data_IF_598721387204
#
_entry.id   IF_598721387204
#
_cell.length_a   1.000
_cell.length_b   1.000
_cell.length_c   1.000
_cell.angle_alpha   90.00
_cell.angle_beta   90.00
_cell.angle_gamma   90.00
#
_symmetry.space_group_name_H-M   'P 1'
#
loop_
_entity.id
_entity.type
_entity.pdbx_description
1 polymer ?
#
# COMPACT_ATOMS: atom_id res chain seq x y z
N UNK A 1 -32.19 12.73 5.73
CA UNK A 1 -30.83 11.74 5.67
C UNK A 1 -29.62 11.83 5.82
N UNK A 2 -29.18 11.79 7.19
CA UNK A 2 -28.07 12.36 8.06
C UNK A 2 -26.78 11.76 6.71
N UNK A 3 -26.19 13.22 6.21
CA UNK A 3 -25.32 12.87 5.36
C UNK A 3 -23.83 12.19 5.48
N UNK A 4 -23.57 11.29 4.76
CA UNK A 4 -22.57 9.70 4.81
C UNK A 4 -21.19 10.79 5.22
N UNK A 5 -20.54 10.70 6.09
CA UNK A 5 -19.02 11.16 6.88
C UNK A 5 -18.19 9.79 6.40
N UNK A 6 -16.67 9.66 5.81
CA UNK A 6 -15.87 9.41 6.43
C UNK A 6 -15.29 9.25 7.49
N UNK A 7 -15.23 8.88 8.22
CA UNK A 7 -14.48 8.57 9.66
C UNK A 7 -13.08 8.76 9.20
N UNK A 8 -12.14 9.21 10.27
CA UNK A 8 -10.74 8.35 10.24
C UNK A 8 -10.64 6.96 10.62
N UNK A 9 -9.05 6.68 10.09
CA UNK A 9 -8.67 5.24 10.48
C UNK A 9 -9.27 4.99 11.92
N UNK A 10 -9.66 3.62 11.76
CA UNK A 10 -9.24 3.20 13.37
C UNK A 10 -10.15 4.08 14.16
N UNK A 11 -11.20 5.07 13.84
CA UNK A 11 -12.15 5.63 14.33
C UNK A 11 -11.39 7.04 15.68
N UNK A 12 -10.05 7.40 14.80
CA UNK A 12 -9.18 8.51 15.37
C UNK A 12 -9.88 9.78 15.52
N UNK A 13 -9.44 10.46 16.18
CA UNK A 13 -9.97 11.79 16.76
C UNK A 13 -8.77 13.07 16.53
N UNK A 14 -7.89 12.80 15.65
CA UNK A 14 -7.01 13.74 15.80
C UNK A 14 -7.65 14.92 14.96
N UNK A 15 -7.84 15.01 13.74
CA UNK A 15 -8.73 15.71 13.47
C UNK A 15 -9.63 16.87 14.54
N UNK A 16 -9.61 18.15 14.54
CA UNK A 16 -10.87 18.80 15.03
C UNK A 16 -11.50 19.16 14.12
N UNK A 17 -11.71 19.27 13.18
CA UNK A 17 -12.95 18.81 12.08
C UNK A 17 -13.29 17.38 11.61
N UNK A 18 -13.80 16.62 11.92
CA UNK A 18 -13.36 15.30 11.49
C UNK A 18 -14.21 15.87 9.90
N UNK A 19 -15.03 16.96 8.85
CA UNK A 19 -15.36 17.43 7.76
C UNK A 19 -13.72 16.59 6.91
N UNK A 20 -12.56 17.39 7.68
CA UNK A 20 -11.69 18.07 6.94
C UNK A 20 -10.84 16.60 6.19
N UNK A 21 -10.81 15.58 7.07
CA UNK A 21 -10.40 14.30 6.56
C UNK A 21 -11.84 13.51 5.95
N UNK A 22 -13.03 13.72 5.89
CA UNK A 22 -14.19 13.29 4.74
C UNK A 22 -13.77 14.01 3.68
N UNK A 23 -13.63 15.51 3.65
CA UNK A 23 -13.47 16.07 1.93
C UNK A 23 -12.15 15.28 1.36
N UNK A 24 -11.00 14.84 2.30
CA UNK A 24 -10.06 14.22 1.41
C UNK A 24 -10.45 12.93 0.99
N UNK A 25 -11.19 11.98 1.41
CA UNK A 25 -11.62 10.77 1.26
C UNK A 25 -13.05 10.77 0.19
N UNK A 26 -13.90 11.96 0.69
CA UNK A 26 -14.76 12.00 -0.54
C UNK A 26 -13.90 12.77 -1.96
N UNK A 27 -12.79 13.09 -2.03
CA UNK A 27 -11.84 13.17 -3.45
C UNK A 27 -11.74 11.49 -3.75
N UNK A 28 -11.08 11.04 -2.86
CA UNK A 28 -10.84 9.78 -3.81
C UNK A 28 -11.62 8.74 -3.99
N UNK A 29 -13.14 8.88 -3.65
CA UNK A 29 -14.05 8.20 -3.84
C UNK A 29 -14.61 9.00 -5.05
N UNK A 30 -14.72 10.02 -5.06
CA UNK A 30 -14.61 10.30 -6.60
C UNK A 30 -13.92 10.24 -7.48
N UNK A 31 -12.89 10.47 -7.40
CA UNK A 31 -11.59 10.24 -8.77
C UNK A 31 -11.56 8.80 -9.24
N UNK A 32 -11.86 7.75 -8.28
CA UNK A 32 -12.00 6.55 -8.63
C UNK A 32 -13.00 6.34 -9.38
N UNK A 33 -14.37 6.90 -9.50
CA UNK A 33 -15.77 6.60 -10.05
C UNK A 33 -15.52 7.08 -11.25
N UNK A 34 -14.66 8.00 -11.42
CA UNK A 34 -13.91 8.70 -12.72
C UNK A 34 -13.43 8.09 -13.57
N UNK A 35 -12.26 7.44 -13.19
CA UNK A 35 -11.48 6.49 -13.55
C UNK A 35 -12.50 4.92 -14.00
N UNK A 36 -13.28 4.77 -13.11
CA UNK A 36 -14.15 3.59 -13.53
C UNK A 36 -14.98 3.93 -14.65
N UNK A 37 -15.66 4.75 -14.82
CA UNK A 37 -16.56 4.88 -15.70
C UNK A 37 -15.62 5.60 -17.16
N UNK A 38 -14.15 6.41 -16.92
CA UNK A 38 -13.39 6.16 -18.45
C UNK A 38 -13.00 4.87 -18.47
N UNK A 39 -12.77 3.76 -18.25
CA UNK A 39 -12.47 2.51 -18.27
C UNK A 39 -13.68 1.97 -18.90
N UNK A 40 -15.08 1.98 -18.29
CA UNK A 40 -16.39 1.45 -18.71
C UNK A 40 -16.37 2.07 -20.15
N UNK A 41 -16.19 3.23 -20.60
CA UNK A 41 -16.48 3.83 -21.54
C UNK A 41 -15.54 3.78 -22.94
N UNK A 42 -14.54 3.45 -22.14
CA UNK A 42 -13.55 3.30 -23.33
C UNK A 42 -12.47 4.69 -24.07
N UNK A 43 -12.67 5.36 -22.72
CA UNK A 43 -12.66 7.54 -22.95
C UNK A 43 -11.64 7.87 -21.92
N UNK A 44 -10.84 8.56 -22.52
CA UNK A 44 -10.27 8.94 -21.27
C UNK A 44 -10.25 9.85 -20.25
N UNK A 45 -11.33 10.84 -20.89
CA UNK A 45 -11.59 11.61 -19.41
C UNK A 45 -13.10 11.96 -19.49
N UNK A 46 -13.96 11.34 -18.96
CA UNK A 46 -15.40 11.05 -19.18
C UNK A 46 -16.09 12.19 -18.32
N UNK A 47 -17.30 13.26 -19.23
CA UNK A 47 -18.23 14.06 -18.38
C UNK A 47 -18.68 13.71 -17.14
N UNK A 48 -19.10 15.13 -16.28
CA UNK A 48 -19.20 14.58 -15.43
C UNK A 48 -20.99 14.03 -15.76
N UNK A 49 -21.44 13.86 -16.61
CA UNK A 49 -23.02 13.59 -16.97
C UNK A 49 -22.51 12.08 -17.65
N UNK A 50 -21.51 11.61 -18.20
CA UNK A 50 -20.79 10.55 -18.13
C UNK A 50 -20.44 9.31 -16.94
N UNK A 51 -19.94 10.17 -16.16
CA UNK A 51 -19.70 10.14 -14.80
C UNK A 51 -20.80 9.76 -13.77
N UNK A 52 -21.64 10.57 -13.95
CA UNK A 52 -23.46 10.25 -13.32
C UNK A 52 -23.90 9.05 -14.36
N UNK A 53 -24.18 8.64 -15.26
CA UNK A 53 -24.20 7.85 -16.32
C UNK A 53 -24.34 6.43 -15.93
N UNK A 54 -22.93 6.37 -15.76
CA UNK A 54 -21.80 4.80 -15.74
C UNK A 54 -22.04 4.99 -13.87
N UNK A 55 -22.34 5.43 -12.82
CA UNK A 55 -22.56 5.32 -11.52
C UNK A 55 -23.21 3.78 -10.82
N UNK A 56 -23.83 3.59 -11.31
CA UNK A 56 -25.03 2.79 -10.68
C UNK A 56 -25.13 0.90 -11.82
N UNK A 57 -24.40 1.76 -12.79
CA UNK A 57 -23.52 0.31 -13.92
C UNK A 57 -22.57 -0.24 -12.85
N UNK A 58 -21.77 0.01 -12.20
CA UNK A 58 -20.32 0.25 -11.43
C UNK A 58 -20.59 -0.59 -10.17
N UNK A 59 -19.65 -1.59 -10.12
CA UNK A 59 -19.58 -2.70 -8.51
C UNK A 59 -18.93 -1.79 -7.25
N UNK A 60 -17.62 -0.99 -7.73
CA UNK A 60 -17.20 -0.22 -6.58
C UNK A 60 -18.25 0.87 -6.51
N UNK A 61 -18.18 1.50 -5.31
CA UNK A 61 -19.36 2.63 -4.84
C UNK A 61 -18.63 4.08 -3.98
N UNK A 62 -19.03 4.80 -4.39
CA UNK A 62 -18.76 6.53 -3.51
C UNK A 62 -20.00 6.60 -2.81
N UNK A 63 -19.98 6.25 -1.77
CA UNK A 63 -21.10 6.14 -0.59
C UNK A 63 -21.47 7.93 -0.12
N UNK A 64 -20.67 8.61 -0.59
CA UNK A 64 -21.00 9.50 -0.51
C UNK A 64 -22.15 10.12 -1.64
N UNK A 65 -22.30 9.63 -2.45
CA UNK A 65 -23.56 9.53 -3.79
C UNK A 65 -24.44 8.73 -3.17
N UNK A 66 -24.38 7.45 -3.03
CA UNK A 66 -24.98 6.41 -3.02
C UNK A 66 -24.18 5.37 -1.30
N UNK A 67 -24.99 5.95 -0.11
CA UNK A 67 -24.66 5.22 0.80
C UNK A 67 -25.41 3.77 0.72
N UNK A 68 -24.10 2.55 1.34
CA UNK A 68 -24.79 1.59 1.71
C UNK A 68 -26.37 1.28 2.03
N UNK A 69 -26.99 0.48 1.46
CA UNK A 69 -28.02 0.18 1.92
C UNK A 69 -28.14 0.11 3.43
N UNK A 70 -29.59 -0.41 4.09
CA UNK A 70 -29.78 -1.22 5.12
C UNK A 70 -29.44 -2.78 5.21
N UNK A 71 -29.04 -3.57 5.87
CA UNK A 71 -28.69 -4.98 5.45
C UNK A 71 -27.28 -4.95 4.71
N UNK A 72 -26.52 -3.89 4.57
CA UNK A 72 -24.95 -4.02 3.25
C UNK A 72 -24.55 -5.07 4.93
N UNK A 73 -23.26 -5.83 4.42
CA UNK A 73 -22.38 -6.30 4.95
C UNK A 73 -20.99 -5.97 5.26
N UNK A 74 -20.15 -6.00 6.34
CA UNK A 74 -18.63 -5.37 6.02
C UNK A 74 -18.75 -6.39 7.07
N UNK A 75 -17.19 -6.55 5.84
CA UNK A 75 -16.33 -7.98 6.42
C UNK A 75 -14.96 -7.32 6.34
N UNK A 76 -13.79 -7.75 6.90
CA UNK A 76 -12.25 -7.98 6.54
C UNK A 76 -12.44 -8.91 5.10
N UNK A 77 -11.10 -8.34 4.45
CA UNK A 77 -10.72 -9.05 3.22
C UNK A 77 -10.08 -9.95 3.84
N UNK A 78 -9.47 -11.30 3.05
CA UNK A 78 -8.31 -12.18 3.18
C UNK A 78 -7.27 -11.24 3.70
N UNK A 79 -6.44 -11.38 5.04
CA UNK A 79 -5.27 -11.12 5.09
C UNK A 79 -4.17 -11.21 4.86
N UNK A 80 -3.01 -10.65 4.37
CA UNK A 80 -1.65 -11.25 3.60
C UNK A 80 -0.59 -10.64 4.42
N UNK A 81 0.77 -11.46 4.43
CA UNK A 81 1.53 -11.22 4.89
C UNK A 81 2.30 -9.82 4.76
N UNK A 82 2.59 -9.25 5.88
CA UNK A 82 3.27 -7.95 6.09
C UNK A 82 4.60 -8.19 5.82
N UNK A 83 5.23 -9.19 5.64
CA UNK A 83 6.52 -9.38 5.11
C UNK A 83 6.70 -8.81 3.72
N UNK A 84 7.36 -8.23 2.75
CA UNK A 84 7.66 -7.98 1.44
C UNK A 84 7.95 -9.00 0.54
N UNK A 85 7.04 -9.45 -0.13
CA UNK A 85 6.79 -10.81 -1.13
C UNK A 85 7.82 -10.68 -2.10
N UNK A 86 7.82 -8.86 -2.79
CA UNK A 86 8.88 -7.98 -3.48
C UNK A 86 10.46 -8.64 -3.01
N UNK A 87 10.54 -8.45 -2.01
CA UNK A 87 12.00 -8.82 -1.11
C UNK A 87 12.47 -10.95 -1.68
N UNK A 88 11.35 -11.38 -0.76
CA UNK A 88 11.63 -12.46 -1.36
C UNK A 88 11.87 -13.40 -2.40
N UNK A 89 11.23 -12.29 -3.77
CA UNK A 89 11.29 -13.14 -5.04
C UNK A 89 12.55 -12.32 -5.67
N UNK A 90 13.49 -11.50 -5.45
CA UNK A 90 14.32 -11.15 -6.07
C UNK A 90 15.44 -11.71 -5.37
N UNK A 91 15.02 -12.63 -3.75
CA UNK A 91 16.53 -13.33 -3.99
C UNK A 91 16.95 -14.57 -4.64
N UNK A 92 18.27 -14.72 -4.32
CA UNK A 92 19.06 -13.80 -3.42
C UNK A 92 19.48 -13.03 -3.90
N UNK A 93 19.92 -11.99 -2.67
CA UNK A 93 20.57 -10.73 -2.92
C UNK A 93 21.94 -10.33 -2.99
N UNK A 94 22.76 -10.23 -4.00
CA UNK A 94 24.32 -10.29 -4.70
C UNK A 94 24.78 -9.55 -3.37
N UNK A 95 23.91 -7.97 -2.88
CA UNK A 95 24.43 -6.99 -1.75
C UNK A 95 24.82 -7.03 -0.63
N UNK A 96 23.75 -8.63 0.14
CA UNK A 96 24.19 -9.03 0.90
C UNK A 96 24.33 -10.73 0.68
N UNK A 97 25.40 -11.01 0.75
CA UNK A 97 25.50 -12.22 1.05
C UNK A 97 25.17 -13.09 2.04
N UNK A 98 25.38 -14.74 2.05
CA UNK A 98 24.53 -15.28 3.20
C UNK A 98 25.30 -14.89 4.38
N UNK A 99 24.40 -15.40 5.20
CA UNK A 99 24.90 -14.93 6.93
C UNK A 99 23.82 -15.80 7.74
N UNK A 100 23.99 -15.64 9.01
CA UNK A 100 23.17 -16.61 10.24
C UNK A 100 21.79 -16.13 9.75
N UNK A 101 20.32 -16.56 10.16
CA UNK A 101 19.67 -16.33 10.17
C UNK A 101 18.83 -15.87 8.50
N UNK A 102 19.82 -15.54 7.78
CA UNK A 102 19.02 -14.55 6.72
C UNK A 102 20.57 -15.20 5.64
N UNK A 103 20.25 -16.52 5.40
CA UNK A 103 21.42 -17.47 4.28
C UNK A 103 20.54 -16.54 2.27
N UNK A 104 19.69 -15.95 2.57
CA UNK A 104 19.26 -15.12 0.67
C UNK A 104 19.36 -13.53 1.26
N UNK A 105 20.02 -13.18 2.11
CA UNK A 105 19.94 -11.65 2.12
C UNK A 105 18.86 -11.10 2.38
N UNK A 106 17.49 -11.69 2.47
CA UNK A 106 16.25 -11.03 2.60
C UNK A 106 15.80 -10.13 3.63
N UNK A 107 16.64 -10.73 4.56
CA UNK A 107 16.10 -9.60 6.17
C UNK A 107 17.25 -8.55 6.12
N UNK A 108 18.03 -8.49 5.49
CA UNK A 108 19.27 -7.51 5.49
C UNK A 108 18.79 -6.46 4.40
N UNK A 109 17.99 -7.23 3.26
CA UNK A 109 17.68 -6.52 2.00
C UNK A 109 16.22 -5.49 2.36
N UNK A 110 15.65 -6.30 3.48
CA UNK A 110 14.23 -5.46 3.77
C UNK A 110 14.55 -4.19 4.71
N UNK A 111 15.42 -4.50 5.32
CA UNK A 111 16.00 -3.34 6.17
C UNK A 111 16.63 -2.25 5.25
N UNK A 112 16.57 -1.99 3.83
CA UNK A 112 17.38 -1.20 3.52
C UNK A 112 16.17 0.38 3.46
N UNK A 113 17.47 1.03 3.54
CA UNK A 113 16.66 2.82 3.56
C UNK A 113 17.40 3.50 2.02
N UNK A 114 16.24 3.63 1.75
CA UNK A 114 16.67 4.27 -0.14
C UNK A 114 15.38 4.83 -0.82
N UNK A 115 15.91 5.14 -2.03
CA UNK A 115 14.44 5.29 -3.08
C UNK A 115 14.08 4.56 -3.88
N UNK A 116 13.95 3.50 -3.81
CA UNK A 116 13.99 2.48 -4.79
C UNK A 116 12.14 2.33 -4.99
N UNK A 117 11.65 3.20 -3.95
CA UNK A 117 10.07 3.90 -4.00
C UNK A 117 9.70 4.70 -4.70
N UNK A 118 10.73 4.54 -5.43
CA UNK A 118 10.12 5.98 -6.85
C UNK A 118 11.59 5.46 -8.40
N UNK A 119 10.86 5.70 -9.31
CA UNK A 119 11.27 5.37 -10.31
C UNK A 119 12.52 6.25 -10.52
N UNK A 120 13.79 5.50 -11.25
CA UNK A 120 15.09 6.12 -10.95
C UNK A 120 15.42 7.59 -11.55
N UNK A 121 15.99 7.84 -10.66
CA UNK A 121 16.26 9.93 -10.53
C UNK A 121 16.74 10.41 -9.42
N UNK A 122 16.74 11.61 -9.00
CA UNK A 122 17.09 12.16 -7.75
C UNK A 122 15.91 13.19 -7.21
N UNK A 123 15.86 13.04 -6.01
CA UNK A 123 15.12 14.37 -5.46
C UNK A 123 15.81 15.74 -5.68
N UNK A 124 15.16 16.48 -5.86
CA UNK A 124 15.59 18.21 -5.48
C UNK A 124 14.39 18.87 -5.35
N UNK A 125 14.74 19.93 -4.81
CA UNK A 125 14.04 21.19 -4.61
C UNK A 125 13.99 21.81 -5.88
N UNK A 126 12.91 22.86 -5.30
CA UNK A 126 12.48 24.32 -6.09
C UNK A 126 13.44 24.71 -6.62
N UNK A 127 14.68 24.94 -6.50
CA UNK A 127 16.01 25.46 -6.81
C UNK A 127 17.31 24.67 -6.79
N UNK A 128 16.60 23.30 -7.63
CA UNK A 128 17.23 22.66 -8.27
C UNK A 128 18.69 21.75 -7.18
N UNK A 129 18.43 22.06 -5.89
CA UNK A 129 19.35 21.47 -4.59
C UNK A 129 19.22 19.75 -4.62
N UNK A 130 20.23 19.05 -5.13
CA UNK A 130 19.77 17.70 -4.48
C UNK A 130 19.26 17.36 -3.32
N UNK A 131 18.37 16.63 -2.93
CA UNK A 131 17.94 16.03 -1.73
C UNK A 131 18.13 14.81 -1.37
N UNK A 132 18.62 14.16 -0.43
CA UNK A 132 18.56 12.62 0.08
C UNK A 132 17.45 12.83 1.05
N UNK A 133 16.79 12.07 0.58
CA UNK A 133 15.52 12.12 0.98
C UNK A 133 15.14 10.15 1.32
N UNK A 134 16.04 9.19 2.20
CA UNK A 134 15.62 7.92 2.25
C UNK A 134 14.49 7.46 2.65
N UNK A 135 13.82 6.03 2.67
CA UNK A 135 12.60 5.76 3.23
C UNK A 135 13.06 3.69 3.05
N UNK A 136 12.10 3.78 3.91
CA UNK A 136 11.49 2.18 4.38
C UNK A 136 11.31 1.53 2.90
N UNK A 137 11.94 1.54 2.05
CA UNK A 137 11.85 1.26 0.26
C UNK A 137 11.61 0.20 -0.35
N UNK A 138 11.71 -0.66 0.27
CA UNK A 138 11.26 -1.95 0.46
C UNK A 138 10.60 -2.76 1.69
N UNK A 139 9.63 -2.07 2.51
CA UNK A 139 8.69 -2.42 3.14
C UNK A 139 7.25 -1.87 2.38
N UNK A 140 6.80 -2.51 1.71
CA UNK A 140 6.07 -2.50 1.02
C UNK A 140 4.70 -2.84 1.07
N UNK A 141 4.37 -3.24 1.86
CA UNK A 141 3.05 -4.40 2.22
C UNK A 141 2.15 -3.68 3.26
N UNK A 142 2.23 -2.22 3.37
CA UNK A 142 1.44 -1.69 3.95
C UNK A 142 1.55 -2.07 5.48
N UNK A 143 2.39 -2.47 5.80
CA UNK A 143 3.38 -2.58 7.23
C UNK A 143 4.43 -2.24 7.08
N UNK A 144 4.58 -1.39 8.21
CA UNK A 144 6.28 -0.57 8.21
C UNK A 144 6.67 -0.65 9.38
N UNK A 145 8.20 -1.06 9.70
CA UNK A 145 8.56 -1.19 11.07
C UNK A 145 9.92 -1.04 11.79
N UNK A 146 10.61 -0.47 12.39
CA UNK A 146 11.65 0.04 12.88
C UNK A 146 11.85 -0.63 14.08
N UNK A 147 13.33 -0.98 14.54
CA UNK A 147 13.91 -1.36 15.67
C UNK A 147 14.65 -0.76 16.77
N UNK A 148 14.64 -0.58 17.53
CA UNK A 148 15.24 0.14 18.43
C UNK A 148 16.45 -0.83 19.08
N UNK A 149 17.60 -0.42 19.39
CA UNK A 149 19.17 -1.21 19.88
C UNK A 149 19.43 -0.77 21.09
N UNK A 150 19.92 -1.67 21.57
CA UNK A 150 20.88 -0.90 22.81
C UNK A 150 21.97 -0.93 22.51
N UNK A 151 23.13 -0.22 23.44
CA UNK A 151 24.21 0.24 23.41
C UNK A 151 25.25 -1.36 22.64
N UNK A 152 25.06 -2.39 23.51
CA UNK A 152 25.30 -4.16 22.34
C UNK A 152 25.05 -4.00 20.64
N UNK A 153 23.72 -3.05 20.34
CA UNK A 153 23.41 -3.47 18.78
C UNK A 153 21.73 -4.60 18.96
N UNK A 154 21.87 -4.93 20.19
CA UNK A 154 20.44 -5.90 20.22
C UNK A 154 18.63 -5.55 20.47
N UNK A 155 17.96 -5.59 19.49
CA UNK A 155 16.72 -5.30 19.53
C UNK A 155 16.51 -5.49 20.89
N UNK A 156 15.60 -4.24 21.20
CA UNK A 156 15.12 -4.18 22.50
C UNK A 156 13.64 -3.79 21.96
N UNK A 157 13.56 -3.13 21.27
CA UNK A 157 12.01 -3.35 20.73
C UNK A 157 11.62 -3.09 19.01
N UNK A 158 10.34 -3.45 18.95
CA UNK A 158 10.45 -3.43 17.45
C UNK A 158 8.81 -2.55 17.41
N UNK A 159 8.46 -1.59 16.48
CA UNK A 159 7.19 -0.30 16.03
C UNK A 159 6.94 -1.17 14.70
N UNK A 160 5.68 -1.57 14.94
CA UNK A 160 5.06 -1.64 13.62
C UNK A 160 4.00 -0.23 13.01
N UNK A 161 3.67 -0.23 11.77
CA UNK A 161 3.11 1.00 11.63
C UNK A 161 2.45 0.05 10.19
N UNK A 162 0.97 0.88 10.14
CA UNK A 162 -0.11 1.00 9.13
C UNK A 162 -0.78 1.90 8.46
N UNK A 163 -0.68 3.32 9.71
CA UNK A 163 -1.04 3.93 8.98
C UNK A 163 -0.39 4.67 8.26
N UNK A 164 -0.87 5.54 7.31
CA UNK A 164 -0.56 5.89 5.71
C UNK A 164 0.07 7.74 6.20
N UNK A 165 0.94 8.00 5.46
CA UNK A 165 1.65 8.97 5.24
C UNK A 165 0.41 10.39 4.62
N UNK A 166 -0.86 9.82 4.02
CA UNK A 166 -1.48 10.94 3.42
C UNK A 166 -2.32 10.67 4.59
N UNK A 167 -2.71 10.39 5.80
CA UNK A 167 -3.35 10.65 7.11
C UNK A 167 -2.42 12.13 7.92
N UNK A 168 -0.92 11.88 7.79
CA UNK A 168 -0.84 13.10 8.13
C UNK A 168 -0.31 14.41 7.38
N UNK A 169 -0.33 13.75 5.65
CA UNK A 169 -0.25 14.94 5.29
C UNK A 169 -1.62 15.93 5.13
N UNK A 170 -2.66 15.35 5.25
CA UNK A 170 -3.83 16.00 5.40
C UNK A 170 -4.18 16.31 6.98
N UNK A 171 -3.85 15.80 8.02
CA UNK A 171 -3.64 16.24 9.13
C UNK A 171 -2.74 17.67 9.35
N UNK A 172 -1.61 17.54 8.96
CA UNK A 172 -0.72 18.68 8.80
C UNK A 172 -1.27 19.88 8.13
N UNK A 173 -2.05 19.77 6.77
CA UNK A 173 -2.19 20.79 6.22
C UNK A 173 -3.75 21.44 6.87
N UNK A 174 -4.59 20.86 7.81
CA UNK A 174 -5.62 21.43 8.57
C UNK A 174 -5.06 21.45 10.17
N UNK A 175 -4.29 20.95 10.84
CA UNK A 175 -3.95 20.99 12.15
C UNK A 175 -2.03 20.50 12.22
N UNK A 176 -1.16 21.86 11.79
CA UNK A 176 0.29 21.69 12.03
C UNK A 176 0.30 20.77 13.42
N UNK A 177 0.17 21.86 14.42
CA UNK A 177 0.22 21.37 15.75
C UNK A 177 -0.15 19.97 16.25
N UNK A 178 -0.97 19.56 16.01
CA UNK A 178 -1.37 18.43 16.29
C UNK A 178 -0.86 16.90 15.81
N UNK A 179 -0.25 17.51 14.13
CA UNK A 179 0.51 16.42 13.42
C UNK A 179 2.09 16.50 14.03
N UNK A 180 1.99 17.30 14.75
CA UNK A 180 3.72 17.88 15.51
C UNK A 180 3.47 17.52 16.57
N UNK A 181 2.32 17.22 17.49
CA UNK A 181 2.05 16.37 18.55
C UNK A 181 2.62 15.33 18.42
N UNK A 182 2.04 14.58 17.93
CA UNK A 182 2.07 13.12 17.48
C UNK A 182 3.19 12.12 17.17
N UNK A 183 4.28 13.45 16.37
CA UNK A 183 5.65 13.19 16.13
C UNK A 183 6.62 13.07 17.06
N UNK A 184 6.49 13.87 18.58
CA UNK A 184 6.63 14.20 19.61
C UNK A 184 6.57 13.04 20.38
N UNK A 185 5.32 12.76 20.39
CA UNK A 185 4.86 11.77 21.23
C UNK A 185 5.59 9.98 20.75
N UNK A 186 5.90 9.79 19.33
CA UNK A 186 6.22 8.40 18.52
C UNK A 186 7.68 8.43 18.40
N UNK A 187 8.18 9.98 18.78
CA UNK A 187 9.74 9.87 18.94
C UNK A 187 10.71 10.40 19.45
N UNK A 188 9.51 10.42 20.96
CA UNK A 188 10.12 10.97 22.00
C UNK A 188 10.86 12.27 21.65
N UNK A 189 10.83 12.77 20.76
CA UNK A 189 11.68 14.07 20.64
C UNK A 189 10.93 15.13 21.08
N UNK A 190 11.28 15.93 22.18
CA UNK A 190 10.38 17.26 22.53
C UNK A 190 10.06 18.68 22.26
N UNK A 191 12.14 18.59 21.28
CA UNK A 191 11.79 19.98 21.19
C UNK A 191 11.71 19.92 19.36
N UNK A 192 11.50 19.08 18.57
CA UNK A 192 10.47 19.29 17.61
C UNK A 192 9.80 20.21 16.89
N UNK A 193 9.63 21.05 15.75
CA UNK A 193 9.00 21.92 15.41
C UNK A 193 8.49 21.49 13.99
N UNK A 194 7.14 22.16 13.75
CA UNK A 194 6.58 22.48 12.38
C UNK A 194 7.04 21.92 11.38
N UNK A 195 8.33 22.94 11.09
CA UNK A 195 9.35 23.09 10.40
C UNK A 195 9.84 22.21 9.94
N UNK A 196 10.53 21.14 11.00
CA UNK A 196 11.25 20.13 11.26
C UNK A 196 10.53 18.86 10.01
N UNK A 197 9.16 19.08 10.24
CA UNK A 197 8.01 18.22 9.11
C UNK A 197 7.72 18.55 8.10
N UNK A 198 8.39 19.75 7.47
CA UNK A 198 7.69 20.87 6.44
C UNK A 198 8.77 20.86 4.92
N UNK A 199 7.78 20.27 3.76
CA UNK A 199 9.12 20.49 2.89
C UNK A 199 8.96 22.06 2.42
N UNK A 200 9.94 22.72 2.92
CA UNK A 200 9.89 24.36 3.25
C UNK A 200 10.21 24.92 1.46
N UNK A 201 10.89 24.25 0.80
CA UNK A 201 10.96 24.44 -0.95
C UNK A 201 10.62 23.19 -1.82
N UNK A 202 9.54 22.52 -1.48
CA UNK A 202 9.05 21.78 -2.13
C UNK A 202 9.70 20.26 -2.30
N UNK A 203 9.35 19.39 -2.55
CA UNK A 203 10.33 17.97 -3.28
C UNK A 203 9.87 17.35 -4.27
N UNK A 204 10.43 17.77 -5.19
CA UNK A 204 10.71 17.46 -6.74
C UNK A 204 11.73 15.59 -7.24
N UNK A 205 11.18 15.18 -7.57
CA UNK A 205 11.43 13.79 -8.18
C UNK A 205 12.35 14.36 -10.08
N UNK A 206 13.28 14.81 -10.04
CA UNK A 206 13.95 14.57 -11.51
C UNK A 206 14.21 13.21 -11.93
N UNK A 207 13.94 12.64 -12.86
CA UNK A 207 13.97 11.51 -13.71
C UNK A 207 15.31 11.09 -14.65
N UNK A 208 15.61 10.73 -15.03
CA UNK A 208 16.55 10.18 -15.89
C UNK A 208 16.26 10.54 -17.27
N UNK A 209 15.34 10.75 -17.46
CA UNK A 209 15.16 11.68 -18.71
C UNK A 209 15.01 12.99 -18.87
N UNK A 210 15.26 13.41 -17.91
CA UNK A 210 15.15 14.61 -17.60
C UNK A 210 13.79 15.30 -17.05
N UNK A 211 12.84 14.85 -16.88
CA UNK A 211 11.40 14.79 -16.61
C UNK A 211 11.23 15.25 -14.80
N UNK A 212 10.85 16.53 -14.66
CA UNK A 212 10.52 16.74 -13.30
C UNK A 212 9.48 16.66 -12.57
N UNK A 213 9.04 16.03 -11.65
CA UNK A 213 7.76 15.61 -11.12
C UNK A 213 7.71 16.38 -9.81
N UNK A 214 6.52 17.05 -9.73
CA UNK A 214 6.08 17.28 -7.88
C UNK A 214 5.78 16.06 -7.28
N UNK A 215 6.42 16.30 -6.05
CA UNK A 215 6.14 14.81 -4.61
C UNK A 215 5.20 16.01 -3.60
N UNK A 216 6.04 16.80 -3.14
CA UNK A 216 5.35 18.04 -2.58
C UNK A 216 5.52 19.41 -2.66
N UNK A 217 4.38 20.13 -2.55
CA UNK A 217 4.71 21.22 -2.90
C UNK A 217 5.54 22.04 -1.87
N UNK A 218 5.23 23.73 -2.30
CA UNK A 218 6.72 24.20 -0.98
C UNK A 218 5.82 24.97 0.37
N UNK A 219 6.15 24.32 1.32
CA UNK A 219 5.47 24.45 2.57
C UNK A 219 4.64 23.36 3.27
N UNK A 220 4.45 22.40 2.39
CA UNK A 220 3.87 20.73 2.90
C UNK A 220 4.00 20.13 3.34
N UNK A 221 3.57 19.00 4.07
CA UNK A 221 3.96 17.85 5.03
C UNK A 221 4.59 17.02 4.46
N UNK A 222 6.51 16.70 4.75
CA UNK A 222 7.23 16.07 4.34
C UNK A 222 7.18 14.56 4.66
N UNK A 223 6.81 13.31 4.08
CA UNK A 223 6.45 12.37 4.59
C UNK A 223 7.85 11.24 4.27
N UNK A 224 8.86 11.97 3.99
CA UNK A 224 10.03 11.48 3.87
C UNK A 224 11.06 12.34 4.52
N UNK A 225 10.41 13.12 5.54
CA UNK A 225 11.43 13.97 6.80
C UNK A 225 12.47 12.66 7.57
N UNK A 226 13.92 13.32 7.63
CA UNK A 226 13.95 12.08 8.79
C UNK A 226 13.70 11.57 10.06
N UNK A 227 12.40 12.36 10.52
CA UNK A 227 12.39 11.86 11.75
C UNK A 227 11.33 11.10 11.61
N UNK A 228 10.61 10.54 10.40
CA UNK A 228 10.06 9.28 10.50
C UNK A 228 10.83 8.08 9.88
N UNK A 229 12.46 8.34 10.05
CA UNK A 229 13.52 7.10 9.60
C UNK A 229 14.22 7.25 10.83
N UNK A 230 15.00 8.35 11.83
CA UNK A 230 15.36 7.86 12.88
C UNK A 230 14.76 9.41 13.75
N UNK A 231 14.44 8.99 15.12
CA UNK A 231 14.92 7.87 15.78
C UNK A 231 13.93 7.06 15.85
N UNK A 232 13.07 6.96 14.85
CA UNK A 232 11.58 5.68 14.98
C UNK A 232 11.18 6.04 13.66
N UNK A 233 9.57 4.92 13.46
CA UNK A 233 8.78 5.49 13.14
C UNK A 233 7.37 6.00 13.25
N UNK A 234 6.70 6.59 12.39
CA UNK A 234 5.67 7.37 12.49
C UNK A 234 4.16 7.13 11.80
N UNK A 235 4.74 6.83 10.73
CA UNK A 235 3.71 6.63 9.46
C UNK A 235 4.57 5.97 8.35
N UNK A 236 3.81 5.01 7.79
CA UNK A 236 4.08 4.39 6.26
C UNK A 236 4.70 5.40 5.78
N UNK A 237 6.38 4.99 5.45
CA UNK A 237 6.85 6.26 3.84
C UNK A 237 6.83 5.65 2.85
N UNK A 238 7.05 4.60 2.16
CA UNK A 238 6.80 4.07 0.76
C UNK A 238 5.87 4.46 -0.32
N UNK A 239 6.04 5.07 -1.36
CA UNK A 239 5.23 5.50 -1.28
C UNK A 239 3.83 4.73 -1.72
N UNK A 240 3.57 3.72 -2.27
CA UNK A 240 3.06 2.56 -2.23
C UNK A 240 1.92 2.09 -1.15
N UNK A 241 2.36 2.15 -0.22
CA UNK A 241 1.64 1.88 1.00
C UNK A 241 0.39 3.23 1.34
N UNK A 242 0.37 4.12 0.30
CA UNK A 242 -0.79 5.31 0.57
C UNK A 242 -2.37 4.55 1.15
N UNK A 243 -3.19 5.49 1.52
CA UNK A 243 -4.81 4.67 1.26
C UNK A 243 -5.33 5.31 -0.14
N UNK A 244 -4.76 6.21 -0.54
CA UNK A 244 -5.46 6.55 -2.47
C UNK A 244 -4.27 5.53 -2.85
N UNK A 245 -3.39 5.02 -3.11
CA UNK A 245 -3.10 3.75 -3.61
C UNK A 245 -3.83 2.21 -3.71
N UNK A 246 -4.65 2.74 -2.26
CA UNK A 246 -5.68 0.98 -1.93
C UNK A 246 -6.90 1.21 -2.34
N UNK A 247 -7.26 2.87 -1.96
CA UNK A 247 -8.87 2.91 -2.72
C UNK A 247 -8.77 2.75 -4.26
N UNK A 248 -8.03 3.48 -4.60
CA UNK A 248 -7.69 3.13 -6.67
C UNK A 248 -7.65 1.47 -6.67
N UNK A 249 -6.39 0.69 -6.06
CA UNK A 249 -6.31 -0.58 -6.36
C UNK A 249 -7.63 -1.31 -6.71
N UNK A 250 -8.68 -1.30 -4.74
CA UNK A 250 -10.01 -1.75 -4.86
C UNK A 250 -10.69 -1.46 -5.86
N UNK A 251 -11.04 -0.43 -5.95
CA UNK A 251 -11.63 -0.11 -7.51
C UNK A 251 -12.06 -0.07 -8.73
N UNK A 252 -10.50 0.02 -9.34
CA UNK A 252 -9.85 -0.61 -10.70
C UNK A 252 -10.13 -2.12 -10.77
N UNK A 253 -10.21 -2.56 -9.96
CA UNK A 253 -10.30 -4.20 -9.90
C UNK A 253 -11.96 -4.35 -9.85
N UNK A 254 -12.79 -3.18 -9.52
CA UNK A 254 -14.78 -3.88 -9.35
C UNK A 254 -14.91 -3.80 -10.54
N UNK A 255 -14.35 -3.97 -12.06
CA UNK A 255 -14.72 -4.05 -13.37
C UNK A 255 -14.42 -5.38 -13.70
N UNK A 256 -15.51 -6.05 -14.67
CA UNK A 256 -15.14 -7.27 -14.99
C UNK A 256 -14.12 -7.25 -16.00
N UNK A 257 -13.12 -8.29 -16.57
CA UNK A 257 -12.25 -8.27 -17.60
C UNK A 257 -12.24 -9.63 -18.35
N UNK A 258 -11.93 -8.84 -19.90
CA UNK A 258 -11.90 -9.87 -20.88
C UNK A 258 -10.79 -10.05 -21.43
N UNK A 259 -10.42 -11.36 -21.05
CA UNK A 259 -9.26 -11.81 -22.56
C UNK A 259 -9.12 -11.41 -23.91
N UNK A 260 -8.17 -12.34 -24.70
CA UNK A 260 -8.14 -11.60 -26.32
C UNK A 260 -9.00 -11.88 -26.90
N UNK A 261 -9.75 -13.31 -25.97
CA UNK A 261 -10.24 -14.33 -26.71
C UNK A 261 -11.78 -13.94 -26.73
N UNK A 262 -12.10 -12.80 -25.98
CA UNK A 262 -13.17 -12.35 -25.61
C UNK A 262 -14.25 -12.82 -24.13
N UNK A 263 -13.44 -13.78 -23.60
CA UNK A 263 -14.15 -14.91 -22.39
C UNK A 263 -13.99 -13.92 -21.26
N UNK A 264 -14.07 -14.20 -20.20
CA UNK A 264 -14.32 -12.94 -18.89
C UNK A 264 -12.93 -13.99 -17.91
N UNK A 265 -12.14 -13.08 -17.58
CA UNK A 265 -11.35 -13.62 -16.49
C UNK A 265 -12.28 -14.30 -15.24
N UNK A 266 -11.93 -15.48 -15.18
CA UNK A 266 -12.39 -16.11 -13.80
C UNK A 266 -12.22 -15.53 -12.65
N UNK A 267 -11.13 -14.85 -12.92
CA UNK A 267 -10.52 -14.54 -11.04
C UNK A 267 -9.62 -15.23 -10.16
N UNK A 268 -9.33 -16.36 -10.71
CA UNK A 268 -8.89 -17.71 -9.91
C UNK A 268 -7.07 -17.51 -9.49
N UNK A 269 -6.57 -16.99 -10.56
CA UNK A 269 -5.17 -16.27 -10.47
C UNK A 269 -5.03 -14.99 -10.71
N UNK A 270 -4.73 -14.57 -9.02
CA UNK A 270 -4.51 -13.40 -8.66
C UNK A 270 -3.24 -12.53 -9.66
N UNK A 271 -2.29 -12.99 -9.39
CA UNK A 271 -1.54 -12.36 -10.86
C UNK A 271 -2.01 -12.10 -11.93
N UNK A 272 -2.54 -13.04 -12.55
CA UNK A 272 -2.99 -13.05 -13.79
C UNK A 272 -4.23 -11.40 -14.16
N UNK A 273 -4.92 -11.42 -12.92
CA UNK A 273 -5.85 -10.54 -12.58
C UNK A 273 -5.32 -9.10 -13.03
N UNK A 274 -4.40 -8.87 -11.62
CA UNK A 274 -3.50 -7.72 -11.73
C UNK A 274 -2.62 -7.33 -12.91
N UNK A 275 -2.11 -8.45 -13.81
CA UNK A 275 -1.45 -8.18 -14.89
C UNK A 275 -2.61 -7.55 -16.10
N UNK A 276 -3.39 -8.04 -16.12
CA UNK A 276 -4.70 -7.95 -17.14
C UNK A 276 -5.26 -6.14 -16.59
N UNK A 277 -5.27 -6.14 -15.31
CA UNK A 277 -5.87 -4.45 -15.01
C UNK A 277 -5.46 -3.22 -14.68
N UNK A 278 -3.45 -3.50 -14.80
CA UNK A 278 -2.76 -2.84 -14.15
C UNK A 278 -3.08 -2.06 -12.80
N UNK A 279 -3.19 -2.78 -12.06
CA UNK A 279 -3.75 -2.12 -10.87
C UNK A 279 -2.52 -1.84 -9.78
N UNK A 280 -1.60 -2.37 -10.29
CA UNK A 280 -0.23 -2.37 -8.93
C UNK A 280 0.25 -3.35 -9.61
N UNK A 281 1.89 -3.73 -8.38
CA UNK A 281 2.24 -4.32 -8.76
C UNK A 281 2.50 -5.99 -8.23
N UNK A 282 2.10 -6.84 -9.42
CA UNK A 282 2.11 -8.42 -9.20
C UNK A 282 3.20 -9.19 -8.31
N UNK A 283 3.86 -8.51 -8.07
CA UNK A 283 5.16 -9.79 -6.98
C UNK A 283 5.07 -8.86 -5.46
N UNK A 284 4.05 -8.18 -5.09
CA UNK A 284 3.61 -8.32 -3.44
C UNK A 284 2.71 -9.08 -3.40
N UNK A 285 1.98 -9.12 -1.79
CA UNK A 285 1.53 -9.32 -1.29
C UNK A 285 -0.14 -9.40 -1.85
N UNK A 286 -0.18 -8.08 -1.24
CA UNK A 286 -1.29 -7.04 -1.58
C UNK A 286 -1.72 -6.69 -2.63
N UNK A 287 -1.29 -6.01 -3.64
CA UNK A 287 -2.04 -6.04 -4.71
C UNK A 287 -2.59 -6.90 -5.91
N UNK A 288 -2.53 -8.11 -5.58
CA UNK A 288 -3.05 -9.40 -6.23
C UNK A 288 -4.00 -9.83 -5.39
N UNK A 289 -3.99 -9.84 -4.07
CA UNK A 289 -5.05 -10.33 -3.49
C UNK A 289 -6.15 -9.98 -2.92
N UNK A 290 -5.85 -7.82 -2.99
CA UNK A 290 -6.40 -7.31 -3.00
C UNK A 290 -7.68 -7.19 -3.99
N UNK A 291 -6.83 -7.22 -5.33
CA UNK A 291 -7.48 -6.92 -6.54
C UNK A 291 -8.49 -8.32 -6.98
N UNK A 292 -8.00 -9.61 -6.51
CA UNK A 292 -8.79 -10.77 -6.77
C UNK A 292 -10.07 -11.11 -5.72
N UNK A 293 -9.55 -10.53 -4.80
CA UNK A 293 -10.91 -10.45 -3.95
C UNK A 293 -12.18 -8.92 -4.05
N UNK A 294 -11.48 -8.06 -4.38
CA UNK A 294 -12.39 -7.06 -4.93
C UNK A 294 -13.43 -7.66 -6.33
N UNK A 295 -12.62 -8.22 -7.07
CA UNK A 295 -12.89 -8.82 -8.43
C UNK A 295 -14.09 -10.19 -7.71
N UNK A 296 -14.09 -10.98 -7.20
CA UNK A 296 -15.03 -11.76 -6.86
C UNK A 296 -16.08 -11.38 -6.37
N UNK A 297 -15.90 -10.11 -5.49
CA UNK A 297 -17.27 -9.25 -5.04
C UNK A 297 -18.23 -9.14 -6.90
N UNK A 298 -17.76 -8.62 -7.52
CA UNK A 298 -18.10 -8.61 -8.70
C UNK A 298 -18.34 -9.44 -9.67
N UNK A 299 -18.18 -10.78 -9.46
CA UNK A 299 -18.29 -11.79 -10.11
C UNK A 299 -19.90 -12.66 -9.24
N UNK A 300 -19.64 -12.62 -8.08
CA UNK A 300 -20.83 -12.56 -7.69
C UNK A 300 -21.97 -11.09 -7.54
N UNK A 301 -22.15 -10.42 -8.43
CA UNK A 301 -23.50 -9.49 -8.36
C UNK A 301 -23.38 -8.92 -7.34
N UNK A 302 -22.24 -8.85 -6.14
CA UNK A 302 -22.07 -7.41 -5.44
C UNK A 302 -21.95 -5.84 -5.60
N UNK A 303 -22.30 -5.05 -5.07
CA UNK A 303 -21.89 -3.46 -4.77
C UNK A 303 -21.40 -3.67 -3.80
N UNK A 304 -20.02 -2.73 -3.83
CA UNK A 304 -18.74 -2.67 -2.49
C UNK A 304 -18.44 -1.39 -2.15
N UNK A 305 -18.36 -1.08 -1.75
CA UNK A 305 -17.30 0.23 -0.69
C UNK A 305 -16.16 -0.38 -0.27
N UNK A 306 -15.00 0.55 -0.09
CA UNK A 306 -14.34 0.35 1.53
C UNK A 306 -14.89 0.61 2.36
N UNK A 307 -15.32 0.11 3.36
CA UNK A 307 -15.77 0.01 4.79
C UNK A 307 -15.47 1.03 5.31
N UNK A 308 -16.52 2.13 5.75
CA UNK A 308 -16.00 3.26 7.21
C UNK A 308 -15.73 2.78 8.38
N UNK A 309 -14.81 3.33 9.02
CA UNK A 309 -13.55 3.86 8.35
C UNK A 309 -12.74 3.24 7.49
N UNK A 310 -11.96 3.67 6.57
CA UNK A 310 -11.63 3.62 5.40
C UNK A 310 -9.51 3.37 6.23
N UNK A 311 -9.52 2.22 6.11
CA UNK A 311 -8.07 2.14 6.58
C UNK A 311 -7.29 1.35 6.05
N UNK A 312 -5.99 0.61 6.00
CA UNK A 312 -5.20 -0.70 6.65
C UNK A 312 -4.94 -0.80 7.58
N UNK A 313 -5.20 -1.94 8.25
CA UNK A 313 -5.27 -2.54 9.55
C UNK A 313 -4.00 -3.56 9.72
N UNK A 314 -3.28 -3.46 10.73
CA UNK A 314 -2.63 -5.02 11.63
C UNK A 314 -3.57 -5.91 11.69
N UNK A 315 -4.27 -7.15 10.94
CA UNK A 315 -5.51 -8.05 11.16
C UNK A 315 -4.53 -8.90 11.98
N UNK A 316 -3.75 -9.01 12.44
CA UNK A 316 -3.19 -10.30 14.33
C UNK A 316 -1.56 -10.42 13.82
N UNK A 317 -1.27 -11.32 14.61
CA UNK A 317 -0.05 -12.04 14.93
C UNK A 317 -0.44 -13.89 15.00
N UNK A 318 0.43 -14.23 13.92
CA UNK A 318 0.81 -15.97 14.40
C UNK A 318 1.39 -15.60 15.54
N UNK A 319 0.56 -15.97 16.95
CA UNK A 319 1.18 -16.00 17.99
C UNK A 319 1.80 -17.41 18.73
N UNK A 320 1.45 -18.52 18.00
CA UNK A 320 2.08 -19.40 17.85
C UNK A 320 3.94 -19.67 17.09
N UNK A 321 4.41 -18.35 16.21
CA UNK A 321 5.63 -18.42 15.63
C UNK A 321 6.53 -17.82 16.68
N UNK A 322 6.24 -16.65 17.21
CA UNK A 322 7.24 -16.05 18.67
C UNK A 322 7.02 -16.62 19.95
N UNK A 323 8.41 -17.67 19.89
CA UNK A 323 8.58 -18.42 21.31
C UNK A 323 9.79 -17.27 21.80
N UNK A 324 9.70 -17.85 23.33
CA UNK A 324 10.46 -17.30 24.71
C UNK A 324 12.20 -18.49 24.38
N UNK A 325 13.29 -18.31 24.99
CA UNK A 325 14.22 -18.94 24.43
C UNK A 325 14.43 -20.53 25.05
N UNK A 326 13.25 -20.83 25.63
CA UNK A 326 12.91 -22.48 25.64
C UNK A 326 12.29 -22.93 24.75
N UNK A 327 11.97 -22.13 23.62
CA UNK A 327 11.22 -22.70 22.56
C UNK A 327 10.07 -23.66 22.34
N UNK A 328 9.00 -23.30 23.67
CA UNK A 328 8.05 -24.22 23.78
C UNK A 328 6.97 -23.17 23.91
N UNK A 329 7.24 -21.69 25.01
CA UNK A 329 6.51 -20.81 25.78
C UNK A 329 6.61 -19.97 24.58
N UNK A 330 4.97 -19.29 24.64
CA UNK A 330 4.49 -18.40 23.24
C UNK A 330 5.03 -16.92 23.84
N UNK A 331 5.54 -15.99 23.09
CA UNK A 331 5.78 -14.52 23.90
C UNK A 331 4.50 -14.24 24.23
N UNK A 332 4.51 -13.88 25.48
CA UNK A 332 3.16 -13.26 25.98
C UNK A 332 2.59 -12.10 25.80
N UNK A 333 1.03 -11.93 25.49
CA UNK A 333 0.66 -10.67 24.74
C UNK A 333 0.55 -9.83 25.40
N UNK A 334 1.03 -9.76 26.29
CA UNK A 334 1.28 -8.15 27.09
C UNK A 334 2.07 -7.56 27.01
N UNK A 335 3.71 -8.02 26.03
CA UNK A 335 4.53 -7.43 25.17
C UNK A 335 4.26 -6.97 24.72
N UNK A 336 2.76 -7.33 23.62
CA UNK A 336 2.64 -6.13 22.78
C UNK A 336 1.52 -5.32 22.62
N UNK A 337 1.65 -4.13 22.03
CA UNK A 337 1.05 -2.52 22.63
C UNK A 337 0.51 -2.41 21.91
N UNK A 338 -0.88 -2.74 21.38
CA UNK A 338 -1.48 -1.46 20.69
C UNK A 338 -1.44 0.04 21.01
N UNK A 339 -0.79 0.63 20.17
CA UNK A 339 -0.74 2.20 20.56
C UNK A 339 -1.82 3.27 19.72
N UNK A 340 -1.85 2.44 18.90
CA UNK A 340 -3.40 2.74 18.17
C UNK A 340 -4.08 1.86 17.27
N UNK A 341 -5.37 2.17 17.55
CA UNK A 341 -6.89 1.44 16.99
C UNK A 341 -6.94 0.37 18.04
N UNK A 342 -7.45 -1.05 17.52
CA UNK A 342 -7.88 -1.71 18.64
C UNK A 342 -7.89 -3.16 18.10
N UNK A 343 -8.21 -3.99 18.86
CA UNK A 343 -9.04 -5.32 18.42
C UNK A 343 -8.02 -6.07 17.74
N UNK A 344 -6.50 -6.23 18.08
CA UNK A 344 -5.87 -6.91 17.85
C UNK A 344 -5.62 -8.54 17.46
N UNK A 345 -6.10 -9.26 18.64
CA UNK A 345 -6.10 -10.26 18.67
C UNK A 345 -7.75 -11.00 17.82
N UNK A 346 -8.53 -10.48 17.59
CA UNK A 346 -9.74 -10.14 16.86
C UNK A 346 -9.47 -10.23 14.99
N UNK A 347 -9.16 -10.76 14.30
CA UNK A 347 -8.75 -11.10 12.74
C UNK A 347 -10.26 -10.21 12.09
N UNK A 348 -11.04 -10.81 12.54
CA UNK A 348 -12.50 -10.24 11.58
C UNK A 348 -13.00 -8.96 12.52
N UNK A 349 -12.37 -8.02 13.42
CA UNK A 349 -12.68 -6.82 13.93
C UNK A 349 -11.01 -5.38 13.70
N UNK A 350 -9.51 -6.40 13.92
CA UNK A 350 -8.19 -5.59 14.09
C UNK A 350 -8.60 -4.50 13.14
N UNK A 351 -8.51 -3.31 14.03
CA UNK A 351 -8.12 -1.74 13.54
C UNK A 351 -6.92 -1.41 13.53
N UNK A 352 -5.79 -2.05 14.45
CA UNK A 352 -4.73 -1.48 14.53
C UNK A 352 -3.87 -1.03 13.70
N UNK A 353 -3.62 0.46 13.84
CA UNK A 353 -2.49 1.19 13.02
C UNK A 353 -1.18 1.20 13.78
N UNK A 354 -0.88 1.17 14.84
CA UNK A 354 0.59 1.50 15.62
C UNK A 354 0.33 0.14 16.74
N UNK A 355 1.10 -0.65 16.61
CA UNK A 355 1.93 -1.87 17.54
C UNK A 355 3.29 -1.72 17.49
N UNK A 356 3.68 -1.88 18.96
CA UNK A 356 5.09 -2.19 19.74
C UNK A 356 5.00 -3.75 20.43
N UNK A 357 6.16 -4.16 19.90
CA UNK A 357 6.85 -5.68 20.55
C UNK A 357 7.53 -4.74 21.48
N UNK A 358 7.75 -4.99 22.62
CA UNK A 358 9.01 -4.82 23.89
C UNK A 358 8.43 -5.64 24.87
N UNK A 359 10.38 -6.09 25.35
CA UNK A 359 10.87 -6.70 26.57
C UNK A 359 10.13 -5.98 27.71
N UNK A 360 9.92 -6.59 28.90
CA UNK A 360 9.99 -5.89 30.20
C UNK A 360 10.99 -6.07 30.83
N UNK A 361 11.91 -5.01 31.08
CA UNK A 361 12.53 -4.77 32.21
C UNK A 361 13.31 -6.28 32.92
N UNK A 362 11.95 -6.40 34.00
CA UNK A 362 12.06 -7.69 34.44
C UNK A 362 12.41 -8.55 34.20
N UNK A 363 12.05 -9.04 33.01
CA UNK A 363 13.01 -10.71 32.33
C UNK A 363 14.19 -10.89 31.56
N UNK A 364 15.05 -9.85 31.60
CA UNK A 364 16.09 -9.85 31.65
C UNK A 364 17.00 -10.12 30.32
N UNK A 365 15.74 -10.76 29.35
CA UNK A 365 15.57 -10.66 28.03
C UNK A 365 15.66 -9.54 26.91
N UNK A 366 15.86 -9.25 26.02
CA UNK A 366 15.74 -8.87 25.07
C UNK A 366 14.77 -9.48 23.47
N UNK A 367 14.32 -8.58 22.45
CA UNK A 367 13.39 -9.28 21.27
C UNK A 367 14.52 -10.25 20.57
N UNK A 368 15.75 -10.17 20.83
CA UNK A 368 16.87 -11.00 20.01
C UNK A 368 17.02 -12.30 20.70
N UNK A 369 16.68 -12.74 22.04
CA UNK A 369 16.48 -13.87 22.61
C UNK A 369 15.62 -14.94 22.29
N UNK A 370 14.71 -13.95 21.49
CA UNK A 370 12.93 -14.89 21.14
C UNK A 370 13.58 -15.28 19.91
N UNK A 371 12.74 -16.40 19.42
CA UNK A 371 12.72 -17.20 18.73
C UNK A 371 11.59 -17.29 17.38
N UNK A 372 12.14 -17.18 16.58
CA UNK A 372 10.80 -17.54 14.89
C UNK A 372 11.64 -18.58 14.60
N UNK A 373 10.89 -19.83 14.25
CA UNK A 373 11.40 -20.99 13.66
C UNK A 373 11.99 -21.92 14.38
N UNK A 374 12.66 -21.76 15.61
CA UNK A 374 13.42 -22.05 16.31
C UNK A 374 14.92 -21.44 16.15
N UNK A 375 14.82 -20.36 15.83
CA UNK A 375 16.05 -19.64 15.09
C UNK A 375 16.02 -18.38 16.29
N UNK A 376 16.96 -17.26 16.71
CA UNK A 376 17.08 -16.02 17.11
C UNK A 376 16.67 -14.89 16.58
N UNK A 377 15.75 -14.13 16.99
CA UNK A 377 15.52 -12.95 15.86
C UNK A 377 16.76 -11.51 16.00
N UNK A 378 17.03 -12.11 14.69
CA UNK A 378 18.39 -11.32 14.74
C UNK A 378 17.95 -10.05 13.43
N UNK A 379 16.72 -10.15 13.03
CA UNK A 379 16.71 -8.91 12.39
C UNK A 379 14.86 -9.17 12.23
N UNK A 380 14.57 -7.40 12.41
CA UNK A 380 12.85 -7.13 13.30
C UNK A 380 12.00 -8.23 11.70
N UNK A 381 12.55 -7.95 10.69
CA UNK A 381 11.50 -8.63 9.87
C UNK A 381 11.53 -10.04 9.83
N UNK A 382 12.08 -10.81 10.63
CA UNK A 382 11.49 -12.11 10.80
C UNK A 382 10.23 -12.47 11.74
N UNK A 383 10.22 -11.26 12.89
CA UNK A 383 9.18 -10.92 13.33
C UNK A 383 8.07 -10.66 12.38
N UNK A 384 8.03 -9.40 11.69
CA UNK A 384 7.37 -9.16 10.49
C UNK A 384 6.46 -10.28 9.70
N UNK A 385 6.86 -11.28 9.49
CA UNK A 385 6.84 -12.39 9.03
C UNK A 385 5.90 -12.80 9.68
N UNK A 386 5.37 -12.59 10.71
CA UNK A 386 4.46 -13.60 11.83
C UNK A 386 2.91 -11.98 11.59
N UNK A 387 3.28 -11.35 11.24
CA UNK A 387 2.24 -9.48 11.22
C UNK A 387 1.59 -10.18 9.66
N UNK A 388 0.27 -10.20 9.93
CA UNK A 388 -1.06 -9.68 8.63
C UNK A 388 -1.67 -8.70 8.43
N UNK A 389 -1.63 -7.58 7.29
CA UNK A 389 -2.33 -7.05 7.37
C UNK A 389 -3.82 -6.82 6.70
N UNK A 390 -4.86 -5.89 6.49
CA UNK A 390 -6.25 -6.65 5.95
C UNK A 390 -6.52 -4.86 5.83
N UNK A 391 -7.79 -5.12 4.98
CA UNK A 391 -9.08 -3.88 5.10
C UNK A 391 -10.07 -4.57 4.85
N UNK A 392 -11.25 -3.65 5.08
CA UNK A 392 -12.69 -4.08 5.14
C UNK A 392 -13.19 -3.49 3.91
N UNK A 393 -14.02 -4.12 3.72
CA UNK A 393 -15.37 -3.58 2.78
C UNK A 393 -16.37 -3.91 3.20
N UNK A 394 -17.45 -2.94 2.39
CA UNK A 394 -18.85 -2.99 3.05
C UNK A 394 -19.35 -3.13 1.40
N UNK A 395 -20.62 -4.46 1.74
CA UNK A 395 -20.51 -4.92 0.19
C UNK A 395 -22.64 -5.39 0.86
N UNK A 396 -23.34 -5.45 -0.42
CA UNK A 396 -24.63 -5.41 -1.10
C UNK A 396 -24.86 -6.08 -1.92
N UNK A 397 -25.80 -7.03 -2.40
CA UNK A 397 -26.23 -7.99 -3.27
C UNK A 397 -27.13 -6.73 -4.57
N UNK A 398 -26.58 -6.72 -5.90
CA UNK A 398 -27.60 -5.97 -6.46
C UNK A 398 -28.81 -7.11 -6.29
N UNK A 399 -29.77 -5.93 -6.96
CA UNK A 399 -31.27 -6.96 -7.14
C UNK A 399 -31.59 -7.29 -8.78
N UNK A 400 -30.22 -7.75 -9.19
CA UNK A 400 -30.46 -7.99 -10.60
C UNK A 400 -29.19 -8.65 -10.37
N UNK A 401 -28.99 -10.06 -11.78
CA UNK A 401 -27.61 -10.89 -11.74
C UNK A 401 -27.01 -9.94 -12.85
N UNK A 402 -26.72 -8.69 -12.71
CA UNK A 402 -25.78 -8.09 -13.24
C UNK A 402 -24.31 -7.72 -12.70
N UNK A 403 -22.93 -7.63 -13.66
CA UNK A 403 -21.58 -7.98 -12.87
C UNK A 403 -21.30 -6.35 -13.38
N UNK A 404 -21.87 -5.45 -13.94
CA UNK A 404 -21.54 -4.34 -13.76
C UNK A 404 -20.44 -4.33 -15.37
N UNK A 405 -20.38 -3.12 -15.80
CA UNK A 405 -19.13 -3.63 -17.20
C UNK A 405 -18.59 -4.05 -17.51
N UNK A 406 -18.12 -4.81 -18.97
CA UNK A 406 -16.67 -5.84 -19.01
C UNK A 406 -16.10 -4.86 -20.04
N UNK A 407 -14.78 -4.65 -19.71
CA UNK A 407 -13.78 -4.33 -20.30
C UNK A 407 -12.28 -5.22 -20.77
N UNK A 408 -11.80 -4.72 -22.13
CA UNK A 408 -10.54 -5.97 -22.13
C UNK A 408 -9.97 -5.78 -20.93
N UNK A 409 -8.58 -6.97 -21.04
CA UNK A 409 -7.27 -6.51 -20.31
C UNK A 409 -6.74 -5.59 -21.58
N UNK A 410 -6.11 -4.76 -20.50
CA UNK A 410 -5.26 -3.46 -20.80
C UNK A 410 -3.83 -3.82 -20.76
N UNK A 411 -3.09 -5.00 -20.38
CA UNK A 411 -2.49 -5.36 -20.12
C UNK A 411 -2.15 -7.04 -19.88
N UNK A 412 -0.44 -7.01 -19.76
CA UNK A 412 0.30 -8.34 -19.57
C UNK A 412 1.18 -8.51 -18.45
N UNK A 413 1.49 -9.89 -18.06
CA UNK A 413 2.96 -9.98 -17.82
C UNK A 413 4.29 -10.64 -18.14
N UNK A 414 5.08 -10.19 -18.17
CA UNK A 414 6.73 -10.89 -18.49
C UNK A 414 7.00 -11.69 -17.33
N UNK A 415 7.68 -12.82 -17.38
CA UNK A 415 8.06 -13.58 -16.00
C UNK A 415 9.74 -14.13 -16.23
N UNK A 416 10.71 -13.74 -15.33
CA UNK A 416 11.63 -14.59 -14.99
C UNK A 416 11.69 -14.98 -13.76
N UNK A 417 12.10 -16.29 -13.44
CA UNK A 417 11.76 -17.25 -12.06
C UNK A 417 10.55 -16.73 -11.82
N UNK A 418 10.41 -15.78 -9.94
CA UNK A 418 9.72 -15.69 -9.63
C UNK A 418 8.71 -14.15 -10.00
N UNK A 419 9.68 -13.56 -10.55
CA UNK A 419 9.46 -12.31 -10.94
C UNK A 419 8.52 -11.86 -11.68
N UNK A 420 7.80 -10.91 -12.02
CA UNK A 420 6.75 -10.36 -12.77
C UNK A 420 7.06 -9.10 -12.78
N UNK A 421 6.55 -9.04 -14.40
CA UNK A 421 7.06 -7.31 -15.14
C UNK A 421 5.82 -7.03 -15.65
N UNK A 422 5.18 -5.34 -15.40
CA UNK A 422 3.84 -5.08 -16.59
C UNK A 422 4.42 -5.16 -17.93
N UNK A 423 3.26 -5.75 -18.76
CA UNK A 423 4.08 -5.73 -20.16
C UNK A 423 2.88 -4.89 -20.94
N UNK A 424 2.91 -4.91 -22.26
CA UNK A 424 1.95 -4.30 -23.59
C UNK A 424 1.81 -5.38 -24.18
N UNK A 425 2.69 -6.54 -24.17
CA UNK A 425 2.87 -8.17 -24.83
C UNK A 425 3.92 -8.08 -25.38
N UNK A 426 5.07 -6.89 -25.18
CA UNK A 426 6.39 -7.72 -25.34
C UNK A 426 7.60 -7.40 -24.28
N UNK A 427 8.23 -8.41 -24.38
CA UNK A 427 9.33 -8.65 -22.80
C UNK A 427 10.28 -8.49 -23.16
N UNK A 428 11.06 -8.01 -22.56
CA UNK A 428 12.74 -7.19 -22.19
C UNK A 428 13.04 -8.76 -22.17
N UNK A 429 14.73 -8.53 -22.49
CA UNK A 429 15.48 -9.68 -22.75
C UNK A 429 15.76 -10.72 -21.34
N UNK A 430 15.50 -11.58 -21.66
CA UNK A 430 15.78 -12.78 -20.36
C UNK A 430 14.16 -13.19 -19.43
N UNK A 431 13.28 -12.31 -20.14
CA UNK A 431 11.86 -12.43 -20.14
C UNK A 431 11.02 -13.44 -21.04
N UNK A 432 10.13 -13.91 -20.07
CA UNK A 432 8.81 -14.39 -21.26
C UNK A 432 7.34 -14.17 -20.77
N UNK A 433 6.80 -14.02 -21.89
CA UNK A 433 5.51 -13.72 -21.62
C UNK A 433 4.89 -14.57 -20.44
N UNK A 434 4.38 -14.45 -19.78
CA UNK A 434 3.77 -14.98 -18.42
C UNK A 434 2.33 -15.44 -18.58
N UNK A 435 1.38 -14.32 -19.01
CA UNK A 435 -0.49 -14.44 -19.74
C UNK A 435 -0.36 -14.51 -20.92
N UNK A 436 -0.33 -15.17 -21.52
CA UNK A 436 -0.07 -14.77 -23.13
C UNK A 436 -1.42 -14.51 -23.59
N UNK A 437 -2.54 -15.02 -22.87
CA UNK A 437 -4.13 -15.07 -23.52
C UNK A 437 -4.86 -14.01 -22.82
N UNK A 438 -4.26 -12.47 -22.00
CA UNK A 438 -4.53 -11.37 -21.81
C UNK A 438 -4.64 -10.63 -23.12
N UNK A 439 -3.64 -10.27 -24.12
CA UNK A 439 -3.70 -9.83 -25.22
C UNK A 439 -3.75 -10.08 -26.84
N UNK A 440 -4.12 -9.97 -27.74
CA UNK A 440 -3.85 -10.45 -29.21
C UNK A 440 -2.80 -10.43 -29.35
N UNK A 441 -2.59 -11.90 -30.16
CA UNK A 441 -1.09 -12.21 -30.87
C UNK A 441 -0.61 -11.33 -31.77
N UNK A 442 -1.17 -10.63 -32.10
CA UNK A 442 -0.35 -9.21 -33.07
C UNK A 442 0.37 -8.14 -32.01
N UNK A 443 -0.31 -7.70 -30.75
CA UNK A 443 0.48 -6.82 -30.07
C UNK A 443 2.15 -6.97 -29.37
N UNK A 444 2.20 -8.28 -30.06
CA UNK A 444 3.47 -8.89 -29.41
C UNK A 444 4.62 -8.54 -30.89
N UNK A 445 4.37 -7.85 -31.99
CA UNK A 445 5.14 -7.71 -32.94
C UNK A 445 4.90 -6.35 -33.64
N UNK A 446 5.53 -5.46 -32.93
CA UNK A 446 6.47 -4.59 -33.99
C UNK A 446 7.49 -3.33 -32.78
N UNK A 447 8.31 -4.11 -32.82
CA UNK A 447 10.02 -3.33 -33.04
C UNK A 447 11.35 -4.09 -32.90
N UNK A 448 11.43 -5.01 -34.25
CA UNK A 448 12.90 -5.52 -34.41
C UNK A 448 13.05 -5.06 -35.54
N UNK A 449 14.01 -3.98 -35.79
CA UNK A 449 14.80 -3.60 -36.67
C UNK A 449 14.57 -1.99 -37.30
N UNK A 450 14.52 -1.31 -36.28
CA UNK A 450 14.77 0.36 -36.60
C UNK A 450 15.74 1.12 -35.26
N UNK A 451 16.83 1.91 -35.81
CA UNK A 451 17.02 2.51 -34.44
C UNK A 451 16.40 3.20 -33.88
N UNK A 452 16.62 3.52 -32.56
CA UNK A 452 15.32 4.44 -31.53
C UNK A 452 15.45 5.90 -32.18
N UNK A 453 14.18 6.32 -32.49
CA UNK A 453 13.82 7.53 -32.80
C UNK A 453 12.57 7.82 -31.37
N UNK A 454 13.32 8.57 -30.45
CA UNK A 454 13.07 9.46 -29.65
C UNK A 454 11.03 9.14 -29.33
N UNK A 455 10.66 8.76 -28.61
CA UNK A 455 9.31 9.04 -28.62
C UNK A 455 8.41 8.55 -26.94
N UNK A 456 8.51 9.28 -26.43
CA UNK A 456 8.11 9.57 -24.93
C UNK A 456 6.71 9.03 -24.67
N UNK A 457 7.73 7.68 -23.45
CA UNK A 457 6.45 7.28 -22.80
C UNK A 457 5.71 7.72 -22.00
N UNK A 458 4.57 8.46 -22.47
CA UNK A 458 3.97 9.35 -20.88
C UNK A 458 3.35 7.96 -19.87
N UNK A 459 3.84 7.88 -18.93
CA UNK A 459 2.98 7.25 -17.86
C UNK A 459 1.59 8.20 -17.42
N UNK A 460 0.23 7.63 -17.24
CA UNK A 460 -0.66 8.00 -17.06
C UNK A 460 -0.32 8.39 -15.69
N UNK A 461 -0.53 9.51 -15.01
CA UNK A 461 -0.12 9.75 -13.58
C UNK A 461 -1.56 9.97 -13.07
N UNK A 462 -1.84 9.51 -12.23
CA UNK A 462 -3.23 10.59 -11.67
C UNK A 462 -2.71 11.98 -11.35
N UNK A 463 -3.42 13.07 -12.52
CA UNK A 463 -3.35 14.20 -12.82
C UNK A 463 -3.97 14.72 -10.84
N UNK A 464 -2.85 15.65 -10.56
CA UNK A 464 -2.60 16.46 -9.56
C UNK A 464 -3.41 17.44 -10.15
N UNK A 465 -5.04 17.93 -9.87
CA UNK A 465 -5.50 19.30 -10.62
C UNK A 465 -5.89 19.76 -9.30
N UNK A 466 -4.56 21.27 -9.75
CA UNK A 466 -5.05 22.57 -9.20
C UNK A 466 -6.56 22.82 -8.99
N UNK A 467 -6.52 23.38 -7.32
CA UNK A 467 -6.92 24.67 -6.61
C UNK A 467 -6.17 24.36 -5.26
#
# INVERSE_FOLDING_TARGET
MTDWIFEAPAGLKDFRNPIDWHRAMEKEARDIIAILAASSLGVESPTDDQIEAERDTLAYVDPTRTAPPAGAETLPIQPWNGFPRAVSRRAPWPDYPPADGDPDGNYRAVEHLGEEDHPAGVFIDRHDRVLHLPVRDRQDEYLEWAARRDEQGRITKITFVAEGYDYFSELFAHDEGRALELYKDFTGLPDLKADDLRAKDGIYRRLKNGTTKAVVEPGGFNPRNRYNINPGIVHLSHRANSLGAEVNLAGVSGIIRKKADGTRLDGSDAEKLLCCNRGGNPNRNSDPLISQQAYAQVLQSYRYTLANPVGLYIAGIEDTGLLLPDNSTKVPREWWRVVRGADLWDASASRVLRLELEVPAKEKLTIQDLLVGGNKVLFPGQVAELLSVHLFVTRWKRSDASVGPEVKCDATCCRKGAQLELSDGSCSDGFRPAFPDLLPANAAVAVSTVKPASKTMSAIQPRSVVR
#
